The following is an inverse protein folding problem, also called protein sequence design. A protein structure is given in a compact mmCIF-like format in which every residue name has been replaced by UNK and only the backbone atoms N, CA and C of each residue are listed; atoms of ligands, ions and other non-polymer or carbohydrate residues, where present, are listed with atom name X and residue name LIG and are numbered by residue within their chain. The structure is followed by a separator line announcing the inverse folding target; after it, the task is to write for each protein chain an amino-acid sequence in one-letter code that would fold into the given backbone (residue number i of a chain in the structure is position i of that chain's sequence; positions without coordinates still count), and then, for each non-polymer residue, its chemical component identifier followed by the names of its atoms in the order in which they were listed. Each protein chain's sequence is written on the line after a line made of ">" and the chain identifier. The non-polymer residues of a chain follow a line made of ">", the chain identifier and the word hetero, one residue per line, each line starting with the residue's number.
data_IF_035712125613
#
_entry.id   IF_035712125613
#
_cell.length_a   1.000
_cell.length_b   1.000
_cell.length_c   1.000
_cell.angle_alpha   90.00
_cell.angle_beta   90.00
_cell.angle_gamma   90.00
#
_symmetry.space_group_name_H-M   'P 1'
#
loop_
_entity.id
_entity.type
_entity.pdbx_description
1 polymer ?
#
# COMPACT_ATOMS: atom_id res chain seq x y z
N UNK A 1 11.48 -13.12 -5.35
CA UNK A 1 10.13 -12.97 -5.36
C UNK A 1 9.35 -11.53 -6.52
N UNK A 2 8.19 -11.94 -7.29
CA UNK A 2 8.16 -11.49 -8.51
C UNK A 2 7.87 -9.78 -8.21
N UNK A 3 8.21 -9.11 -7.81
CA UNK A 3 8.15 -7.55 -7.94
C UNK A 3 7.02 -7.14 -8.29
N UNK A 4 6.16 -7.55 -9.04
CA UNK A 4 4.68 -7.74 -9.44
C UNK A 4 3.76 -7.93 -7.84
N UNK A 5 4.03 -9.26 -7.65
CA UNK A 5 3.11 -9.60 -6.47
C UNK A 5 3.33 -9.04 -5.36
N UNK A 6 4.88 -8.60 -5.03
CA UNK A 6 4.63 -7.70 -3.77
C UNK A 6 4.53 -6.44 -3.69
N UNK A 7 4.84 -5.95 -5.18
CA UNK A 7 3.70 -4.42 -5.12
C UNK A 7 2.00 -4.74 -5.23
N UNK A 8 1.71 -5.56 -5.42
CA UNK A 8 0.24 -5.71 -5.64
C UNK A 8 -0.23 -5.94 -4.05
N UNK A 9 1.02 -6.79 -3.05
CA UNK A 9 0.18 -7.30 -1.88
C UNK A 9 0.73 -5.88 -0.70
N UNK A 10 1.26 -5.12 -1.11
CA UNK A 10 1.67 -3.83 -0.65
C UNK A 10 0.31 -3.18 -0.73
N UNK A 11 -0.15 -2.99 -1.88
CA UNK A 11 -1.11 -2.17 -2.35
C UNK A 11 -2.74 -2.77 -1.63
N UNK A 12 -3.10 -3.91 -1.69
CA UNK A 12 -4.23 -4.51 -0.93
C UNK A 12 -4.01 -4.27 0.63
N UNK A 13 -2.65 -4.18 1.15
CA UNK A 13 -2.25 -4.46 2.54
C UNK A 13 -3.04 -2.56 3.20
N UNK A 14 -2.54 -1.61 2.20
CA UNK A 14 -2.77 -0.46 2.44
C UNK A 14 -4.30 0.00 2.38
N UNK A 15 -4.47 -0.59 1.29
CA UNK A 15 -5.94 -0.19 1.03
C UNK A 15 -6.77 -0.62 2.10
N UNK A 16 -6.47 -2.25 2.95
CA UNK A 16 -7.33 -2.51 4.14
C UNK A 16 -7.16 -2.04 5.00
N UNK A 17 -6.08 -1.48 5.35
CA UNK A 17 -5.71 -0.76 6.48
C UNK A 17 -6.37 1.10 6.58
N UNK A 18 -6.69 1.35 5.37
CA UNK A 18 -7.55 2.46 4.83
C UNK A 18 -8.58 2.45 5.16
N UNK A 19 -9.49 1.31 4.77
CA UNK A 19 -10.75 1.05 4.94
C UNK A 19 -11.04 0.50 6.23
N UNK A 20 -9.94 -0.26 7.28
CA UNK A 20 -10.24 -0.21 8.59
C UNK A 20 -10.20 0.85 9.31
N UNK A 21 -9.32 2.21 8.90
CA UNK A 21 -9.18 3.50 9.73
C UNK A 21 -10.54 4.16 8.94
N UNK A 22 -11.19 4.09 8.44
CA UNK A 22 -12.22 4.43 7.88
C UNK A 22 -13.53 4.29 8.57
N UNK A 23 -13.60 2.74 8.31
CA UNK A 23 -14.76 2.43 9.00
C UNK A 23 -14.67 2.01 10.11
N UNK A 24 -13.66 2.22 11.31
CA UNK A 24 -13.54 1.99 12.31
C UNK A 24 -14.31 3.27 13.17
N UNK A 25 -14.65 4.55 12.81
CA UNK A 25 -15.03 5.45 13.32
C UNK A 25 -14.12 6.13 14.90
N UNK A 26 -12.97 5.49 14.99
CA UNK A 26 -12.15 5.55 16.16
C UNK A 26 -10.99 6.78 15.86
N UNK A 27 -11.00 7.80 16.00
CA UNK A 27 -9.98 9.03 15.95
C UNK A 27 -9.19 9.17 17.31
N UNK A 28 -8.06 8.66 17.12
CA UNK A 28 -6.70 8.59 18.00
C UNK A 28 -5.38 8.32 17.29
N UNK A 29 -4.53 8.44 18.04
CA UNK A 29 -2.96 8.11 18.01
C UNK A 29 -3.21 6.85 17.29
N UNK A 30 -3.60 5.80 17.76
CA UNK A 30 -3.58 4.25 16.94
C UNK A 30 -4.98 4.72 15.75
N UNK A 31 -5.68 5.48 15.41
CA UNK A 31 -6.11 5.45 13.95
C UNK A 31 -5.11 6.05 13.36
N UNK A 32 -4.69 7.10 13.59
CA UNK A 32 -3.69 7.94 12.95
C UNK A 32 -2.47 7.05 12.78
N UNK A 33 -1.72 6.18 13.01
CA UNK A 33 -0.67 5.00 13.15
C UNK A 33 -1.29 4.32 11.84
N UNK A 34 -2.56 3.87 11.69
CA UNK A 34 -3.65 2.71 11.10
C UNK A 34 -3.08 3.67 9.51
N UNK A 35 -3.81 4.77 9.34
CA UNK A 35 -3.91 5.80 8.14
C UNK A 35 -2.12 6.28 7.64
N UNK A 36 -1.76 6.43 8.59
CA UNK A 36 0.26 6.73 8.26
C UNK A 36 0.43 5.10 7.53
N UNK A 37 0.54 4.16 8.17
CA UNK A 37 0.50 2.79 7.57
C UNK A 37 -0.20 2.64 6.27
N UNK A 38 -0.92 2.81 6.07
CA UNK A 38 -2.19 2.89 4.68
C UNK A 38 -1.79 3.66 3.97
N UNK A 39 -1.13 5.08 4.02
CA UNK A 39 -0.04 5.54 3.15
C UNK A 39 1.09 5.21 2.66
N UNK A 40 1.99 4.65 3.31
CA UNK A 40 3.45 4.17 3.51
C UNK A 40 3.16 3.02 2.66
N UNK A 41 2.46 2.47 3.12
CA UNK A 41 2.03 0.79 2.01
C UNK A 41 1.40 0.70 0.68
N UNK A 42 0.58 2.08 0.64
CA UNK A 42 -0.02 1.93 -0.67
C UNK A 42 1.45 2.78 -1.82
N UNK A 43 2.24 3.72 -1.39
CA UNK A 43 3.52 4.33 -1.60
C UNK A 43 3.87 3.42 -2.13
N UNK A 44 4.71 2.79 -1.05
CA UNK A 44 5.58 1.14 -1.20
C UNK A 44 5.11 0.40 -2.61
N UNK A 45 3.77 -0.20 -2.01
CA UNK A 45 3.31 -0.77 -3.48
C UNK A 45 3.25 -0.11 -4.68
N UNK A 46 2.91 1.15 -4.92
CA UNK A 46 2.86 2.10 -6.70
C UNK A 46 4.51 1.87 -6.79
N UNK A 47 5.16 1.93 -5.52
CA UNK A 47 6.73 2.16 -6.72
C UNK A 47 7.01 0.88 -6.73
N UNK A 48 7.10 -0.25 -6.58
CA UNK A 48 7.45 -1.61 -7.08
C UNK A 48 6.17 -1.91 -8.28
N UNK A 49 5.38 -1.71 -8.15
CA UNK A 49 4.88 -1.95 -10.11
C UNK A 49 5.12 -0.65 -10.15
N UNK A 50 5.34 0.40 -10.21
CA UNK A 50 5.81 0.99 -11.28
C UNK A 50 7.55 0.74 -11.78
N UNK A 51 8.47 0.66 -10.94
CA UNK A 51 9.42 -0.60 -11.20
C UNK A 51 9.00 -1.51 -12.30
N UNK A 52 8.70 -2.89 -11.57
CA UNK A 52 8.06 -3.76 -12.52
C UNK A 52 7.67 -3.19 -14.01
N UNK A 53 7.04 -2.39 -13.68
CA UNK A 53 6.43 -1.64 -15.51
C UNK A 53 7.10 -1.45 -16.30
N UNK A 54 8.32 -0.39 -15.89
CA UNK A 54 9.58 -0.24 -16.44
C UNK A 54 10.25 -0.89 -16.63
N UNK A 55 10.68 -1.75 -15.94
CA UNK A 55 11.75 -2.96 -16.17
C UNK A 55 10.94 -3.69 -17.28
N UNK A 56 9.74 -3.88 -16.87
CA UNK A 56 9.18 -4.89 -18.90
C UNK A 56 9.32 -3.26 -19.89
N UNK A 57 8.63 -2.28 -20.01
CA UNK A 57 9.08 -1.56 -21.02
C UNK A 57 10.49 -1.38 -22.08
N UNK A 58 11.32 -2.19 -21.27
CA UNK A 58 12.34 -2.24 -21.39
C UNK A 58 12.79 -3.20 -22.14
N UNK A 59 12.05 -4.19 -21.79
CA UNK A 59 12.53 -6.01 -22.58
C UNK A 59 11.35 -5.96 -23.70
#
# INVERSE_FOLDING_TARGET
>A
MNTYLTGILFVLSGILLLNLAVLSGINGVLWGLVLGGSIIFNLIGVVLLMRYINEKSHT
#
